data_IF_192828468252
#
_entry.id   IF_192828468252
#
_cell.length_a   1.000
_cell.length_b   1.000
_cell.length_c   1.000
_cell.angle_alpha   90.00
_cell.angle_beta   90.00
_cell.angle_gamma   90.00
#
_symmetry.space_group_name_H-M   'P 1'
#
loop_
_entity.id
_entity.type
_entity.pdbx_description
1 polymer ?
#
# COMPACT_ATOMS: atom_id res chain seq x y z
N UNK A 1 14.12 -4.44 -15.71
CA UNK A 1 12.47 -4.21 -15.15
C UNK A 1 12.12 -5.14 -13.96
N UNK A 2 11.58 -4.62 -12.97
CA UNK A 2 11.15 -5.18 -11.56
C UNK A 2 9.30 -5.08 -11.72
N UNK A 3 8.78 -6.74 -11.48
CA UNK A 3 7.16 -6.67 -11.29
C UNK A 3 6.89 -6.64 -10.25
N UNK A 4 6.48 -5.37 -9.34
CA UNK A 4 6.15 -4.86 -7.93
C UNK A 4 4.73 -5.20 -7.34
N UNK A 5 3.74 -5.29 -8.56
CA UNK A 5 2.16 -5.20 -8.16
C UNK A 5 1.70 -6.24 -10.03
N UNK A 6 0.92 -6.79 -9.24
CA UNK A 6 -0.32 -7.83 -10.38
C UNK A 6 -1.66 -7.65 -9.47
N UNK A 7 -2.56 -7.31 -10.83
CA UNK A 7 -4.04 -8.13 -10.33
C UNK A 7 -4.78 -7.80 -11.60
N UNK A 8 -5.53 -9.11 -11.20
CA UNK A 8 -6.67 -9.87 -12.23
C UNK A 8 -7.83 -8.98 -12.17
N UNK A 9 -8.76 -9.03 -13.26
CA UNK A 9 -9.47 -8.24 -13.61
C UNK A 9 -10.27 -7.77 -15.35
N UNK A 10 -11.25 -7.46 -15.83
CA UNK A 10 -11.05 -6.57 -16.68
C UNK A 10 -10.80 -7.72 -17.65
N UNK A 11 -10.61 -8.73 -17.99
CA UNK A 11 -10.47 -8.91 -19.13
C UNK A 11 -8.96 -9.18 -19.78
N UNK A 12 -8.40 -9.31 -18.35
CA UNK A 12 -6.32 -9.00 -18.49
C UNK A 12 -5.94 -9.11 -16.69
N UNK A 13 -4.41 -9.06 -17.19
CA UNK A 13 -3.67 -8.75 -15.86
C UNK A 13 -3.07 -7.14 -15.90
N UNK A 14 -3.29 -7.15 -14.69
CA UNK A 14 -2.99 -5.22 -14.13
C UNK A 14 -1.58 -5.42 -13.86
N UNK A 15 -0.47 -5.16 -14.47
CA UNK A 15 1.02 -5.27 -13.83
C UNK A 15 1.49 -3.88 -14.14
N UNK A 16 2.15 -3.93 -12.45
CA UNK A 16 3.54 -2.56 -12.39
C UNK A 16 4.24 -3.17 -12.67
N UNK A 17 5.40 -2.98 -13.39
CA UNK A 17 6.74 -3.06 -14.04
C UNK A 17 7.51 -1.64 -14.70
N UNK A 18 7.82 -1.04 -13.21
CA UNK A 18 8.85 0.37 -13.71
C UNK A 18 9.89 0.33 -14.84
N UNK A 19 9.53 1.08 -15.09
CA UNK A 19 8.57 2.68 -15.25
C UNK A 19 7.75 2.73 -15.84
N UNK A 20 6.67 1.50 -16.29
CA UNK A 20 5.58 1.47 -17.24
C UNK A 20 4.12 0.58 -15.63
N UNK A 21 3.48 0.88 -15.82
CA UNK A 21 1.84 0.55 -15.50
C UNK A 21 1.19 -0.55 -16.97
N UNK A 22 1.11 -1.30 -17.07
CA UNK A 22 0.81 -2.16 -18.39
C UNK A 22 -0.79 -2.84 -17.70
N UNK A 23 -1.41 -2.82 -18.66
CA UNK A 23 -2.57 -4.30 -19.16
C UNK A 23 -2.15 -5.16 -20.31
N UNK A 24 -2.45 -6.46 -19.62
CA UNK A 24 -2.13 -7.62 -20.75
C UNK A 24 -3.59 -8.22 -21.03
N UNK A 25 -3.94 -8.11 -22.11
CA UNK A 25 -4.90 -8.77 -22.48
C UNK A 25 -5.61 -10.09 -22.24
N UNK A 26 -6.39 -10.50 -21.78
CA UNK A 26 -6.32 -12.14 -21.30
C UNK A 26 -7.95 -12.43 -21.22
N UNK A 27 -9.07 -12.13 -22.71
CA UNK A 27 -10.48 -12.03 -22.68
C UNK A 27 -10.98 -12.78 -22.72
N UNK A 28 -10.11 -14.53 -23.07
CA UNK A 28 -10.46 -15.58 -22.51
C UNK A 28 -10.62 -16.30 -20.88
N UNK A 29 -9.55 -15.53 -20.54
CA UNK A 29 -9.11 -16.53 -19.22
C UNK A 29 -8.77 -17.82 -19.05
N UNK A 30 -7.79 -17.72 -20.74
CA UNK A 30 -7.20 -19.07 -20.26
C UNK A 30 -5.83 -18.87 -19.80
N UNK A 31 -5.09 -18.04 -19.42
CA UNK A 31 -3.86 -17.22 -18.50
C UNK A 31 -2.91 -17.00 -19.86
N UNK A 32 -3.20 -16.79 -21.05
CA UNK A 32 -2.12 -16.70 -22.20
C UNK A 32 -3.02 -15.42 -22.58
N UNK A 33 -1.84 -14.58 -22.73
CA UNK A 33 -2.14 -13.10 -23.56
C UNK A 33 -2.61 -13.46 -24.81
N UNK A 34 -3.78 -12.30 -25.07
CA UNK A 34 -4.73 -12.05 -26.25
C UNK A 34 -3.84 -11.33 -27.20
N UNK A 35 -2.38 -10.57 -26.57
CA UNK A 35 -1.92 -9.84 -27.82
C UNK A 35 -0.80 -8.94 -26.86
N UNK A 36 -0.30 -8.25 -27.20
CA UNK A 36 0.85 -6.91 -26.50
C UNK A 36 0.43 -6.75 -25.55
N UNK A 37 1.39 -6.41 -24.10
CA UNK A 37 1.13 -5.56 -23.58
C UNK A 37 0.59 -4.20 -23.60
N UNK A 38 -0.20 -3.32 -23.15
CA UNK A 38 -0.32 -2.15 -22.99
C UNK A 38 0.29 -1.20 -22.37
N UNK A 39 0.77 -0.45 -22.44
CA UNK A 39 1.01 0.70 -21.87
C UNK A 39 0.11 1.77 -21.29
N UNK A 40 -0.27 1.60 -19.75
CA UNK A 40 -1.26 2.74 -19.22
C UNK A 40 -0.79 3.94 -18.71
N UNK A 41 0.29 3.83 -18.02
CA UNK A 41 0.87 5.07 -17.55
C UNK A 41 2.52 4.59 -17.69
N UNK A 42 3.36 5.66 -17.92
CA UNK A 42 4.58 5.85 -17.97
C UNK A 42 4.66 6.86 -16.75
N UNK A 43 6.56 6.82 -16.44
CA UNK A 43 7.09 8.10 -15.46
C UNK A 43 7.18 7.68 -14.09
N UNK A 44 6.96 6.18 -13.99
CA UNK A 44 7.19 5.00 -12.62
C UNK A 44 8.92 5.38 -12.77
N UNK A 45 9.57 5.65 -11.56
CA UNK A 45 11.09 5.78 -11.98
C UNK A 45 11.75 4.87 -10.52
N UNK A 46 12.99 4.96 -10.83
CA UNK A 46 13.93 4.30 -9.71
C UNK A 46 14.97 5.11 -9.35
N UNK A 47 14.50 6.98 -9.89
CA UNK A 47 15.59 7.65 -9.88
C UNK A 47 16.34 7.91 -8.55
N UNK A 48 15.68 7.53 -6.99
CA UNK A 48 16.49 7.65 -6.11
C UNK A 48 16.84 6.47 -5.48
N UNK A 49 16.63 5.11 -5.67
CA UNK A 49 16.94 3.92 -5.83
C UNK A 49 16.11 3.17 -5.53
N UNK A 50 16.31 1.67 -5.84
CA UNK A 50 14.69 0.19 -5.75
C UNK A 50 14.06 0.34 -4.17
N UNK A 51 14.20 1.12 -3.39
CA UNK A 51 13.68 1.71 -2.41
C UNK A 51 12.14 2.17 -2.57
N UNK A 52 11.09 1.55 -1.69
CA UNK A 52 9.75 2.71 -2.16
C UNK A 52 9.22 2.80 -3.21
N UNK A 53 8.82 2.19 -4.14
CA UNK A 53 8.88 2.01 -5.15
C UNK A 53 7.18 1.80 -5.76
N UNK A 54 6.59 1.74 -6.66
CA UNK A 54 5.27 2.19 -7.29
C UNK A 54 5.16 0.65 -6.93
N UNK A 55 4.00 -0.06 -6.44
CA UNK A 55 4.21 -1.40 -5.85
C UNK A 55 2.42 -1.79 -5.65
N UNK A 56 1.84 -3.24 -5.08
CA UNK A 56 0.43 -3.71 -5.18
C UNK A 56 -0.31 -2.91 -5.70
N UNK A 57 -1.44 -3.93 -6.09
CA UNK A 57 -2.90 -3.89 -6.51
C UNK A 57 -3.80 -4.46 -5.76
N UNK A 58 -4.78 -3.71 -5.74
CA UNK A 58 -6.22 -4.68 -5.50
C UNK A 58 -7.15 -3.75 -5.86
N UNK A 59 -8.69 -4.04 -6.03
CA UNK A 59 -9.66 -3.43 -6.57
C UNK A 59 -10.25 -3.00 -5.10
N UNK A 60 -10.92 -1.41 -5.76
CA UNK A 60 -11.41 -1.15 -4.18
C UNK A 60 -12.86 -1.34 -4.88
N UNK A 61 -14.21 -1.24 -3.97
CA UNK A 61 -15.30 -1.90 -3.89
C UNK A 61 -16.16 -0.87 -5.03
N UNK A 62 -15.48 0.47 -5.35
CA UNK A 62 -15.65 1.43 -6.63
C UNK A 62 -15.39 1.18 -7.67
N UNK A 63 -15.03 -0.17 -7.74
CA UNK A 63 -14.27 -0.80 -9.19
C UNK A 63 -13.04 0.30 -9.29
N UNK A 64 -12.34 0.68 -9.16
CA UNK A 64 -10.86 1.52 -9.49
C UNK A 64 -10.27 0.23 -8.93
N UNK A 65 -8.88 0.65 -9.57
CA UNK A 65 -7.65 0.31 -9.27
C UNK A 65 -6.71 0.44 -8.41
N UNK A 66 -6.74 0.51 -6.80
CA UNK A 66 -5.78 1.02 -6.21
C UNK A 66 -4.34 0.26 -5.92
N UNK A 67 -3.20 1.22 -5.63
CA UNK A 67 -1.90 1.29 -5.90
C UNK A 67 -1.34 1.76 -4.86
N UNK A 68 -0.68 1.33 -4.60
CA UNK A 68 0.65 2.22 -3.30
C UNK A 68 2.03 2.69 -3.95
N UNK A 69 2.87 3.52 -3.18
CA UNK A 69 3.79 4.32 -3.97
C UNK A 69 4.15 4.48 -2.29
N UNK A 70 5.97 4.81 -2.37
CA UNK A 70 6.49 4.84 -1.48
C UNK A 70 7.07 6.17 -1.42
N UNK A 71 7.72 6.94 -0.29
CA UNK A 71 8.18 7.99 -0.62
C UNK A 71 9.72 8.70 -1.05
N UNK A 72 10.60 8.01 -0.76
CA UNK A 72 11.65 8.53 -1.12
C UNK A 72 12.15 7.85 -2.63
N UNK A 73 11.33 7.40 -3.45
CA UNK A 73 11.78 7.13 -4.96
C UNK A 73 10.16 7.08 -5.57
N UNK A 74 10.49 9.27 -5.52
CA UNK A 74 9.25 9.44 -6.38
C UNK A 74 8.71 9.65 -7.94
N UNK A 75 8.35 9.55 -8.36
CA UNK A 75 7.58 9.35 -9.79
C UNK A 75 6.40 10.47 -10.10
N UNK A 76 6.62 10.78 -11.63
CA UNK A 76 5.70 11.43 -12.35
C UNK A 76 4.87 10.94 -13.40
N UNK A 77 3.66 10.07 -12.65
CA UNK A 77 2.95 9.54 -13.57
C UNK A 77 1.85 9.65 -14.60
N UNK A 78 2.13 9.71 -15.93
CA UNK A 78 1.24 9.90 -16.74
C UNK A 78 0.66 9.00 -17.89
N UNK A 79 -0.14 9.14 -18.59
CA UNK A 79 0.04 8.24 -20.11
C UNK A 79 0.97 8.84 -21.27
N UNK A 80 1.39 7.39 -21.74
CA UNK A 80 2.02 8.11 -22.69
C UNK A 80 2.35 9.19 -23.42
N UNK A 81 3.52 9.91 -23.54
CA UNK A 81 3.59 10.78 -24.69
C UNK A 81 3.46 12.39 -23.91
N UNK A 82 2.58 11.93 -22.19
CA UNK A 82 2.35 13.44 -21.79
C UNK A 82 3.36 14.14 -21.32
N UNK A 83 3.65 15.58 -21.57
CA UNK A 83 4.77 16.25 -21.54
C UNK A 83 5.30 16.45 -19.53
N UNK A 84 6.49 16.46 -19.47
CA UNK A 84 6.88 16.20 -18.13
C UNK A 84 6.34 17.27 -17.49
N UNK A 85 5.69 18.81 -17.77
CA UNK A 85 4.98 19.86 -17.38
C UNK A 85 3.53 19.62 -16.91
N UNK A 86 3.36 18.85 -17.84
CA UNK A 86 1.46 18.68 -17.49
C UNK A 86 1.20 16.99 -16.62
N UNK A 87 2.40 16.41 -15.92
CA UNK A 87 2.99 15.39 -15.11
C UNK A 87 2.71 15.89 -13.40
N UNK A 88 2.18 15.37 -12.89
CA UNK A 88 1.95 15.61 -11.34
C UNK A 88 2.63 14.44 -10.31
N UNK A 89 3.65 14.93 -9.78
CA UNK A 89 4.88 13.90 -8.73
C UNK A 89 4.46 13.61 -7.85
N UNK A 90 4.25 12.28 -7.53
CA UNK A 90 3.50 11.47 -6.84
C UNK A 90 5.19 10.72 -6.03
N UNK A 91 4.49 10.60 -4.35
CA UNK A 91 5.20 10.01 -3.67
C UNK A 91 4.55 9.81 -2.26
N UNK A 92 4.55 8.93 -1.73
CA UNK A 92 4.22 8.35 -0.51
C UNK A 92 2.70 8.15 -0.43
N UNK A 93 1.99 7.03 -0.49
CA UNK A 93 0.62 7.04 -0.86
C UNK A 93 0.31 6.09 -1.26
N UNK A 94 -1.31 6.16 -1.51
CA UNK A 94 -2.00 5.40 -2.36
C UNK A 94 -2.83 6.20 -3.34
N UNK A 95 -2.39 5.38 -4.56
CA UNK A 95 -3.24 5.94 -5.96
C UNK A 95 -4.12 5.27 -6.68
N UNK A 96 -5.19 5.50 -7.27
CA UNK A 96 -6.26 4.76 -7.95
C UNK A 96 -5.92 5.44 -9.57
N UNK A 97 -6.48 4.19 -10.33
CA UNK A 97 -7.11 4.32 -11.59
C UNK A 97 -8.39 3.46 -11.86
N UNK A 98 -8.90 4.84 -12.74
CA UNK A 98 -10.32 3.78 -12.82
C UNK A 98 -10.04 2.90 -14.32
N UNK A 99 -10.60 1.84 -14.51
CA UNK A 99 -10.23 0.75 -15.18
C UNK A 99 -10.61 1.09 -16.46
N UNK A 100 -11.79 1.33 -17.04
CA UNK A 100 -12.54 2.03 -18.31
C UNK A 100 -12.45 3.27 -18.80
N UNK A 101 -11.99 4.65 -17.87
CA UNK A 101 -12.25 5.74 -18.77
C UNK A 101 -10.46 5.46 -18.54
N UNK A 102 -9.96 5.26 -17.47
CA UNK A 102 -8.29 5.45 -18.07
C UNK A 102 -8.03 6.96 -17.70
N UNK A 103 -8.38 6.80 -15.91
CA UNK A 103 -7.95 8.14 -15.23
C UNK A 103 -7.38 7.66 -14.19
N UNK A 104 -5.81 8.28 -13.87
CA UNK A 104 -5.19 8.18 -12.82
C UNK A 104 -5.17 9.48 -11.92
N UNK A 105 -5.13 8.95 -10.48
CA UNK A 105 -5.42 10.25 -9.21
C UNK A 105 -4.70 9.45 -8.22
N UNK A 106 -3.81 10.60 -7.44
CA UNK A 106 -3.69 10.30 -6.08
C UNK A 106 -5.00 10.44 -5.21
N UNK A 107 -5.08 9.07 -4.24
CA UNK A 107 -5.76 8.91 -3.36
C UNK A 107 -6.00 9.53 -1.87
N UNK A 108 -4.78 9.11 -1.59
CA UNK A 108 -4.15 9.85 -0.24
C UNK A 108 -2.59 9.88 -0.35
N UNK A 109 -1.94 10.30 0.40
CA UNK A 109 -0.57 10.66 0.36
C UNK A 109 -0.04 10.99 2.14
N UNK A 110 1.21 11.12 1.85
CA UNK A 110 2.08 10.79 3.06
C UNK A 110 3.00 10.13 3.43
N UNK A 111 2.15 8.40 3.10
CA UNK A 111 2.57 7.08 3.84
C UNK A 111 4.25 7.61 3.49
N UNK A 112 4.98 6.27 4.16
CA UNK A 112 6.65 5.99 3.91
C UNK A 112 6.56 4.77 2.63
N UNK A 113 6.58 4.12 2.72
CA UNK A 113 6.89 2.79 2.48
C UNK A 113 5.45 2.13 2.23
N UNK A 114 4.40 1.80 1.85
CA UNK A 114 2.89 1.69 1.75
C UNK A 114 3.53 0.12 0.95
N UNK A 115 2.81 -0.96 1.80
CA UNK A 115 3.47 -2.41 0.71
C UNK A 115 1.73 -3.57 0.77
N UNK A 116 0.50 -2.33 -0.14
CA UNK A 116 -0.60 -3.17 0.01
C UNK A 116 -1.68 -2.47 0.70
N UNK A 117 -2.56 -2.48 0.17
CA UNK A 117 -4.04 -1.88 0.63
C UNK A 117 -5.22 -2.60 0.36
N UNK A 118 -6.09 -2.89 1.47
CA UNK A 118 -7.12 -3.79 1.62
C UNK A 118 -8.52 -2.92 1.79
N UNK A 119 -9.48 -3.72 2.18
CA UNK A 119 -10.96 -3.18 2.59
C UNK A 119 -11.63 -3.99 3.56
N UNK A 120 -11.96 -3.55 4.70
CA UNK A 120 -12.60 -4.31 5.90
C UNK A 120 -14.35 -4.51 4.60
N UNK A 121 -15.23 -4.58 5.59
CA UNK A 121 -16.64 -5.22 5.34
C UNK A 121 -17.45 -3.74 4.81
N UNK A 122 -17.02 -2.81 5.44
CA UNK A 122 -17.68 -1.72 5.33
C UNK A 122 -17.43 -0.67 3.91
N UNK A 123 -16.09 -1.54 3.30
CA UNK A 123 -15.35 -0.67 2.07
C UNK A 123 -14.85 0.64 2.71
N UNK A 124 -14.23 0.74 3.77
CA UNK A 124 -13.06 1.38 4.10
C UNK A 124 -11.62 0.53 4.13
N UNK A 125 -10.63 1.92 3.51
CA UNK A 125 -9.61 1.62 3.05
C UNK A 125 -8.05 1.35 4.40
N UNK A 126 -7.53 0.32 4.22
CA UNK A 126 -6.42 -0.13 5.18
C UNK A 126 -5.05 0.02 3.96
N UNK A 127 -3.77 0.65 4.81
CA UNK A 127 -2.58 0.13 4.01
C UNK A 127 -1.72 -0.17 5.24
N UNK A 128 -0.84 -1.02 4.87
CA UNK A 128 0.12 -1.26 5.90
C UNK A 128 1.68 -0.54 5.18
N UNK A 129 2.39 -0.26 6.15
CA UNK A 129 3.63 0.72 5.47
C UNK A 129 4.71 -0.32 6.01
N UNK A 130 5.73 -0.24 5.16
CA UNK A 130 6.80 -0.70 6.02
C UNK A 130 7.89 0.52 6.94
N UNK A 131 8.57 0.15 7.99
CA UNK A 131 9.49 1.84 8.75
C UNK A 131 8.41 1.70 9.79
N UNK A 132 7.87 3.02 9.82
CA UNK A 132 6.71 3.26 10.71
C UNK A 132 6.24 4.60 10.42
N UNK A 133 5.36 4.87 11.31
CA UNK A 133 4.07 3.75 11.91
C UNK A 133 3.50 2.55 10.51
N UNK A 134 3.25 1.91 10.77
CA UNK A 134 2.85 0.09 10.35
C UNK A 134 1.40 0.14 9.64
N UNK A 135 0.19 1.02 10.48
CA UNK A 135 -1.11 0.86 9.76
C UNK A 135 -1.92 2.11 9.73
N UNK A 136 -2.42 2.33 8.68
CA UNK A 136 -3.13 3.27 8.59
C UNK A 136 -4.91 3.19 8.23
N UNK A 137 -5.99 3.67 8.17
CA UNK A 137 -7.01 4.11 7.56
C UNK A 137 -6.91 4.87 6.53
N UNK A 138 -6.71 4.72 5.73
CA UNK A 138 -7.28 5.27 4.32
C UNK A 138 -8.21 6.12 3.34
N UNK A 139 -8.17 7.59 3.26
CA UNK A 139 -9.28 8.56 3.27
C UNK A 139 -8.85 8.99 1.64
N UNK A 140 -9.83 9.22 1.43
CA UNK A 140 -9.77 9.85 0.08
C UNK A 140 -9.65 11.55 0.61
N UNK A 141 -8.37 12.07 -0.14
CA UNK A 141 -7.84 13.06 -0.16
C UNK A 141 -7.06 13.80 1.10
N UNK A 142 -6.79 12.44 2.01
CA UNK A 142 -6.18 12.73 3.39
C UNK A 142 -4.74 13.11 3.11
N UNK A 143 -3.81 13.15 3.94
CA UNK A 143 -2.46 13.99 3.92
C UNK A 143 -2.53 13.39 5.35
N UNK A 144 -1.41 11.91 5.59
CA UNK A 144 -0.56 11.22 6.34
C UNK A 144 0.92 11.55 7.20
N UNK A 145 0.94 11.08 8.24
CA UNK A 145 2.43 11.19 8.58
C UNK A 145 3.34 9.53 8.82
N UNK A 146 4.43 9.17 8.40
CA UNK A 146 5.56 10.42 8.35
C UNK A 146 5.61 11.04 7.08
N UNK A 147 5.52 12.30 7.10
CA UNK A 147 6.18 13.54 5.84
C UNK A 147 7.41 13.91 6.37
N UNK A 148 8.41 12.88 6.15
CA UNK A 148 9.44 13.31 6.27
C UNK A 148 10.44 14.61 6.03
N UNK A 149 10.60 15.53 6.72
CA UNK A 149 10.20 16.83 7.03
C UNK A 149 9.77 17.41 5.62
N UNK A 150 9.29 17.41 5.11
CA UNK A 150 7.91 18.03 3.79
C UNK A 150 6.99 18.67 4.49
N UNK A 151 6.68 19.85 3.89
CA UNK A 151 5.34 20.57 3.79
C UNK A 151 4.04 19.98 3.67
N UNK A 152 3.19 20.09 4.89
CA UNK A 152 1.80 19.58 4.67
C UNK A 152 1.15 20.21 3.24
N UNK A 153 0.29 19.86 2.48
CA UNK A 153 -0.54 20.59 2.00
C UNK A 153 -0.64 21.77 1.97
N UNK A 154 -0.89 22.98 0.80
CA UNK A 154 -1.48 24.78 1.07
C UNK A 154 -2.66 24.16 1.64
N UNK A 155 -3.79 23.22 1.48
CA UNK A 155 -4.92 23.44 1.92
C UNK A 155 -5.28 22.44 2.96
N UNK A 156 -4.14 21.66 3.31
CA UNK A 156 -4.64 20.58 4.20
C UNK A 156 -4.53 21.16 5.65
N UNK A 157 -5.72 21.02 6.17
CA UNK A 157 -5.78 21.09 7.97
C UNK A 157 -4.95 20.95 8.59
N UNK A 158 -4.50 19.16 9.07
CA UNK A 158 -3.78 18.63 9.22
C UNK A 158 -3.23 17.30 8.97
N UNK A 159 -2.34 16.69 9.09
CA UNK A 159 -2.29 15.23 8.48
C UNK A 159 -2.50 14.25 9.80
N UNK A 160 -3.01 13.43 9.15
CA UNK A 160 -3.68 11.94 9.71
C UNK A 160 -2.87 11.21 10.52
N UNK A 161 -2.65 11.13 12.10
CA UNK A 161 -1.63 10.12 12.43
C UNK A 161 -1.69 7.97 11.92
N UNK A 162 -1.12 7.36 12.57
CA UNK A 162 -1.31 6.08 12.25
C UNK A 162 -2.71 5.98 13.51
N UNK A 163 -3.62 4.43 13.10
CA UNK A 163 -4.45 3.64 13.69
C UNK A 163 -3.95 3.33 14.82
N UNK A 164 -2.43 2.70 14.63
CA UNK A 164 -1.59 1.69 15.35
C UNK A 164 -1.47 2.38 17.16
N UNK A 165 -1.78 1.67 18.27
CA UNK A 165 -1.32 2.04 19.44
C UNK A 165 -0.14 1.02 19.40
N UNK A 166 0.89 0.71 19.30
CA UNK A 166 1.88 -0.47 19.09
C UNK A 166 2.32 -0.26 18.36
N UNK A 167 4.08 -0.87 18.30
CA UNK A 167 4.79 -0.66 17.34
C UNK A 167 5.18 -2.23 17.32
N UNK A 168 5.06 -3.07 16.21
CA UNK A 168 5.80 -4.39 15.86
C UNK A 168 7.34 -4.49 16.00
N UNK A 169 7.76 -3.59 16.79
CA UNK A 169 9.76 -3.61 17.05
C UNK A 169 9.92 -2.61 18.60
N UNK A 170 11.02 -2.99 18.78
CA UNK A 170 11.35 -2.42 20.45
C UNK A 170 11.74 -0.82 20.66
N UNK A 171 12.17 -0.62 19.20
CA UNK A 171 12.50 1.17 19.24
C UNK A 171 13.73 1.33 20.15
N UNK A 172 14.39 0.76 20.30
CA UNK A 172 15.45 0.81 20.56
C UNK A 172 17.09 1.98 19.87
N UNK A 173 17.34 2.60 20.24
CA UNK A 173 18.57 3.53 19.47
C UNK A 173 18.57 3.00 18.11
N UNK A 174 18.62 2.22 17.46
CA UNK A 174 18.79 2.04 16.13
C UNK A 174 17.89 1.54 15.82
N UNK A 175 16.82 1.40 14.54
CA UNK A 175 15.55 -0.01 14.04
C UNK A 175 15.67 -0.78 13.72
N UNK A 176 17.42 -1.18 13.35
CA UNK A 176 17.69 -2.50 13.31
C UNK A 176 18.47 -3.30 14.21
N UNK A 177 18.82 -2.82 15.43
CA UNK A 177 19.54 -3.56 16.04
C UNK A 177 18.97 -4.83 16.93
N UNK A 178 17.33 -4.79 16.94
CA UNK A 178 16.70 -5.83 17.69
C UNK A 178 16.29 -6.61 16.84
N UNK A 179 16.63 -6.38 15.56
CA UNK A 179 16.17 -7.59 14.63
C UNK A 179 16.80 -9.09 14.73
N UNK A 180 15.82 -10.12 15.38
CA UNK A 180 16.10 -11.63 15.97
C UNK A 180 16.56 -11.93 17.00
N UNK A 181 16.52 -10.76 18.01
CA UNK A 181 16.55 -11.05 19.45
C UNK A 181 15.49 -11.61 20.13
N UNK A 182 15.01 -12.00 21.33
CA UNK A 182 13.55 -11.98 21.71
C UNK A 182 12.98 -11.22 21.88
N UNK A 183 13.40 -10.38 22.38
CA UNK A 183 12.96 -8.77 22.87
C UNK A 183 12.03 -8.43 21.61
N UNK A 184 12.82 -8.17 20.90
CA UNK A 184 11.85 -7.55 19.27
C UNK A 184 10.80 -8.97 18.88
N UNK A 185 10.97 -10.23 19.17
CA UNK A 185 10.28 -11.50 18.39
C UNK A 185 8.86 -11.21 19.15
N UNK A 186 9.27 -10.35 20.64
CA UNK A 186 8.04 -10.31 21.77
C UNK A 186 7.10 -9.26 21.57
N UNK A 187 7.62 -8.49 20.44
CA UNK A 187 6.22 -7.06 19.60
C UNK A 187 6.08 -7.48 18.42
N UNK A 188 6.70 -8.34 17.80
CA UNK A 188 5.95 -8.78 16.31
C UNK A 188 7.21 -9.16 15.63
N UNK A 189 8.59 -8.15 15.66
CA UNK A 189 9.62 -9.19 14.96
C UNK A 189 10.30 -8.43 14.17
N UNK A 190 9.94 -7.14 13.94
CA UNK A 190 10.44 -5.67 13.25
C UNK A 190 9.24 -4.89 12.44
N UNK A 191 9.96 -4.10 11.70
CA UNK A 191 9.20 -2.74 11.36
C UNK A 191 9.09 -2.93 9.40
N UNK A 192 9.22 -4.14 9.03
CA UNK A 192 9.69 -4.40 7.64
C UNK A 192 8.12 -5.31 7.46
N UNK A 193 7.04 -4.79 6.99
CA UNK A 193 5.65 -5.09 6.99
C UNK A 193 5.37 -5.26 5.20
N UNK A 194 4.90 -6.17 4.34
CA UNK A 194 4.30 -6.54 3.24
C UNK A 194 3.11 -7.03 3.25
N UNK A 195 2.43 -6.71 2.66
CA UNK A 195 0.83 -6.93 2.31
C UNK A 195 0.05 -6.53 3.30
N UNK A 196 -1.26 -6.24 2.78
CA UNK A 196 -2.19 -6.04 3.93
C UNK A 196 -3.56 -6.89 3.57
N UNK A 197 -4.00 -7.59 4.80
CA UNK A 197 -5.12 -8.27 4.45
C UNK A 197 -6.21 -7.62 5.61
N UNK A 198 -7.57 -7.57 4.79
CA UNK A 198 -8.32 -7.78 6.41
C UNK A 198 -8.85 -8.82 5.71
N UNK A 199 -9.38 -9.82 7.06
CA UNK A 199 -9.76 -11.15 7.00
C UNK A 199 -11.66 -11.47 7.11
N UNK A 200 -11.73 -11.05 5.71
CA UNK A 200 -13.33 -11.46 5.54
C UNK A 200 -13.67 -12.53 4.75
N UNK A 201 -13.28 -13.76 5.39
CA UNK A 201 -13.33 -15.14 4.68
C UNK A 201 -14.31 -15.93 5.73
N UNK A 202 -14.51 -16.94 5.56
CA UNK A 202 -15.01 -18.04 6.30
C UNK A 202 -14.47 -19.04 6.77
N UNK A 203 -13.31 -19.63 6.05
CA UNK A 203 -12.42 -20.82 6.47
C UNK A 203 -11.46 -20.70 7.16
N UNK A 204 -11.57 -19.75 8.39
CA UNK A 204 -10.11 -19.21 9.41
C UNK A 204 -11.50 -19.12 10.45
N UNK A 205 -10.16 -19.21 11.97
CA UNK A 205 -11.24 -19.09 12.85
C UNK A 205 -11.93 -17.88 12.93
N UNK A 206 -13.49 -17.90 13.08
CA UNK A 206 -14.23 -16.66 13.78
C UNK A 206 -13.88 -15.57 14.09
N UNK A 207 -13.10 -15.85 15.06
CA UNK A 207 -12.16 -15.03 15.84
C UNK A 207 -11.37 -13.50 15.13
N UNK A 208 -10.66 -14.27 13.34
CA UNK A 208 -10.15 -13.58 12.89
C UNK A 208 -10.72 -12.73 11.74
N UNK A 209 -12.33 -12.86 11.48
CA UNK A 209 -12.88 -12.12 10.85
C UNK A 209 -13.12 -10.23 10.85
N UNK A 210 -12.55 -9.62 10.21
CA UNK A 210 -12.11 -8.31 10.32
C UNK A 210 -11.10 -7.63 10.75
N UNK A 211 -10.21 -8.87 11.24
CA UNK A 211 -8.77 -7.99 11.45
C UNK A 211 -8.08 -7.94 10.49
N UNK A 212 -6.80 -7.35 10.84
CA UNK A 212 -5.66 -7.22 9.66
C UNK A 212 -4.88 -8.21 9.93
N UNK A 213 -4.15 -8.88 8.71
CA UNK A 213 -2.74 -9.15 8.85
C UNK A 213 -2.29 -9.08 7.78
N UNK A 214 -0.55 -9.13 8.29
CA UNK A 214 0.68 -8.33 7.72
C UNK A 214 2.25 -9.60 7.56
N UNK A 215 2.38 -9.39 6.63
CA UNK A 215 3.59 -10.59 6.57
C UNK A 215 4.89 -9.65 7.12
N UNK A 216 5.55 -9.90 7.82
CA UNK A 216 6.61 -9.39 8.49
C UNK A 216 7.84 -10.01 8.42
N UNK A 217 8.88 -9.21 7.42
CA UNK A 217 10.17 -9.68 6.74
C UNK A 217 11.38 -10.26 8.10
N UNK A 218 11.31 -9.41 9.17
CA UNK A 218 12.49 -9.27 9.93
C UNK A 218 11.95 -10.28 10.88
N UNK A 219 10.36 -10.46 11.23
CA UNK A 219 10.06 -11.14 12.45
C UNK A 219 9.89 -12.64 11.62
N UNK A 220 9.66 -13.22 10.41
CA UNK A 220 9.37 -14.15 9.69
C UNK A 220 7.89 -14.79 10.15
N UNK A 221 6.81 -13.95 10.18
CA UNK A 221 5.34 -14.04 10.83
C UNK A 221 4.73 -13.87 10.17
N UNK A 222 3.50 -13.90 10.39
CA UNK A 222 2.18 -12.91 9.96
C UNK A 222 2.07 -12.19 11.05
N UNK A 223 2.13 -10.95 11.61
CA UNK A 223 1.66 -9.64 12.14
C UNK A 223 0.08 -9.86 12.35
N UNK A 224 -0.91 -9.82 13.18
CA UNK A 224 -2.16 -9.75 13.35
C UNK A 224 -2.58 -8.71 14.77
N UNK A 225 -3.11 -7.56 13.68
CA UNK A 225 -3.84 -6.92 14.40
C UNK A 225 -5.42 -6.48 14.74
N UNK A 226 -6.03 -6.08 15.55
CA UNK A 226 -7.72 -5.89 15.87
C UNK A 226 -8.06 -4.60 15.51
N UNK A 227 -8.92 -4.19 14.50
CA UNK A 227 -9.66 -3.49 14.62
C UNK A 227 -10.59 -3.24 15.52
N UNK A 228 -10.33 -1.90 15.90
CA UNK A 228 -12.06 -1.06 16.39
C UNK A 228 -12.31 0.34 16.21
N UNK A 229 -13.18 0.63 15.87
CA UNK A 229 -14.04 1.81 16.08
C UNK A 229 -13.56 3.14 17.33
N UNK A 230 -13.29 3.74 16.67
CA UNK A 230 -12.49 5.00 17.56
C UNK A 230 -13.23 6.52 16.72
N UNK A 231 -13.79 7.27 17.00
CA UNK A 231 -13.89 8.51 16.72
C UNK A 231 -15.05 8.02 15.32
N UNK A 232 -14.23 8.85 14.77
CA UNK A 232 -14.95 8.95 12.47
C UNK A 232 -14.17 7.46 12.30
N UNK A 233 -13.01 7.16 12.76
CA UNK A 233 -11.74 6.22 12.63
C UNK A 233 -12.01 4.70 13.39
N UNK A 234 -10.37 4.59 13.09
CA UNK A 234 -10.28 3.05 13.96
C UNK A 234 -8.96 3.34 14.77
N UNK A 235 -9.02 2.45 16.02
CA UNK A 235 -7.74 1.79 16.45
C UNK A 235 -7.41 0.36 15.92
N UNK A 236 -5.86 0.26 15.83
CA UNK A 236 -5.30 -1.18 15.85
C UNK A 236 -4.64 -1.61 17.09
N UNK A 237 -5.40 -2.33 17.48
CA UNK A 237 -4.13 -3.00 18.31
C UNK A 237 -3.66 -4.32 18.38
N UNK A 238 -2.27 -4.86 18.57
CA UNK A 238 -1.81 -6.07 18.58
C UNK A 238 -2.27 -7.27 18.83
N UNK A 239 -2.54 -7.88 17.97
CA UNK A 239 -2.98 -9.70 18.78
C UNK A 239 -1.90 -10.71 18.89
N UNK A 240 -2.15 -11.77 19.19
CA UNK A 240 -0.67 -12.50 18.98
C UNK A 240 -0.85 -12.96 17.23
N UNK A 241 0.23 -12.86 17.01
CA UNK A 241 0.77 -13.24 15.51
C UNK A 241 0.55 -14.43 15.46
N UNK A 242 0.72 -14.95 13.66
CA UNK A 242 0.34 -16.26 13.10
C UNK A 242 1.79 -16.97 12.40
#
# INVERSE_FOLDING_TARGET
>A
EYVSGIEVGFGGVWVMSIPNFYFIPDADYDGVPDGEPVVLLDGFGTHANSHTIANGFAWGPDGWLYGTHGITNWSLPGKPGTPKEKRRRFEGGVWRYHPVRHIWEPFAIGTTNPWGVDWNEYGHAFVCNCVNPHLFHIIQGAHYEPARNRPTGRFAYERIPTIADHLHFTNTKTIRAGIGTPEEAAVGGGHAHSGTMIYLGDNWPAEYRGDVFMNNIHGRRINHDRLARKGSGYAASHAPDV
#
